data_IF_585874556998
#
_entry.id   IF_585874556998
#
_cell.length_a   1.000
_cell.length_b   1.000
_cell.length_c   1.000
_cell.angle_alpha   90.00
_cell.angle_beta   90.00
_cell.angle_gamma   90.00
#
_symmetry.space_group_name_H-M   'P 1'
#
loop_
_entity.id
_entity.type
_entity.pdbx_description
1 polymer ?
#
# COMPACT_ATOMS: atom_id res chain seq x y z
N UNK A 1 -0.79 2.86 -9.56
CA UNK A 1 -1.10 3.58 -8.45
C UNK A 1 0.03 3.87 -7.69
N UNK A 2 0.88 2.84 -6.88
CA UNK A 2 2.21 2.93 -5.96
C UNK A 2 3.03 4.15 -7.14
N UNK A 3 3.29 3.81 -8.24
CA UNK A 3 4.50 4.89 -9.23
C UNK A 3 3.44 6.08 -9.07
N UNK A 4 2.66 6.30 -8.98
CA UNK A 4 2.00 7.87 -9.18
C UNK A 4 2.36 8.85 -7.66
N UNK A 5 1.94 7.38 -6.37
CA UNK A 5 2.33 8.25 -5.49
C UNK A 5 3.74 8.08 -4.96
N UNK A 6 4.67 7.47 -5.46
CA UNK A 6 5.87 7.80 -5.22
C UNK A 6 6.58 9.04 -6.37
N UNK A 7 5.94 8.94 -7.85
CA UNK A 7 6.46 10.21 -8.06
C UNK A 7 5.95 11.62 -7.41
N UNK A 8 4.52 11.78 -6.87
CA UNK A 8 4.12 13.06 -6.17
C UNK A 8 4.90 13.07 -5.04
N UNK A 9 5.55 11.95 -4.32
CA UNK A 9 6.34 11.93 -3.04
C UNK A 9 8.20 12.83 -3.32
N UNK A 10 8.43 11.91 -4.31
CA UNK A 10 9.72 12.63 -5.12
C UNK A 10 10.02 14.10 -5.29
N UNK A 11 8.65 14.63 -6.27
CA UNK A 11 8.05 15.75 -6.80
C UNK A 11 7.94 16.70 -5.10
N UNK A 12 7.45 16.37 -4.62
CA UNK A 12 6.90 17.33 -3.32
C UNK A 12 7.84 17.48 -2.52
N UNK A 13 8.85 16.36 -1.98
CA UNK A 13 10.20 16.42 -1.47
C UNK A 13 11.24 17.16 -2.43
N UNK A 14 11.35 17.04 -3.33
CA UNK A 14 12.52 18.07 -4.53
C UNK A 14 12.20 19.38 -4.09
N UNK A 15 10.66 19.59 -4.63
CA UNK A 15 10.32 21.26 -4.25
C UNK A 15 10.47 21.83 -2.99
N UNK A 16 10.49 20.87 -2.11
CA UNK A 16 10.84 21.22 -1.11
C UNK A 16 12.02 21.97 -0.58
N UNK A 17 12.69 20.91 -1.05
CA UNK A 17 14.34 21.01 -0.68
C UNK A 17 14.99 22.13 -1.74
N UNK A 18 14.26 22.50 -2.96
CA UNK A 18 14.19 23.41 -4.12
C UNK A 18 14.26 24.96 -3.87
N UNK A 19 13.04 25.08 -3.12
CA UNK A 19 12.37 26.36 -2.30
C UNK A 19 13.10 26.76 -1.41
N UNK A 20 13.90 26.53 -0.60
CA UNK A 20 14.29 27.07 0.68
C UNK A 20 12.69 27.80 1.47
N UNK A 21 11.92 27.06 1.83
CA UNK A 21 11.45 27.95 2.25
C UNK A 21 11.08 28.48 3.48
N UNK A 22 11.47 29.52 3.71
CA UNK A 22 11.83 30.11 5.26
C UNK A 22 10.31 30.47 6.24
N UNK A 23 8.78 30.34 5.30
CA UNK A 23 8.02 30.72 6.04
C UNK A 23 7.44 29.53 6.62
N UNK A 24 7.11 29.54 8.12
CA UNK A 24 6.88 28.49 8.53
C UNK A 24 5.28 27.61 8.41
N UNK A 25 4.70 28.77 7.82
CA UNK A 25 3.09 28.25 7.12
C UNK A 25 3.32 27.34 5.90
N UNK A 26 3.94 27.95 5.05
CA UNK A 26 4.53 27.20 3.77
C UNK A 26 4.83 26.28 3.85
N UNK A 27 6.50 25.96 4.73
CA UNK A 27 6.54 24.24 4.98
C UNK A 27 6.06 23.53 5.82
N UNK A 28 4.83 24.01 6.45
CA UNK A 28 3.76 23.33 7.32
C UNK A 28 2.58 22.41 6.45
N UNK A 29 2.31 23.43 5.07
CA UNK A 29 1.27 23.16 4.22
C UNK A 29 2.32 22.05 3.25
N UNK A 30 3.45 22.32 3.00
CA UNK A 30 4.02 21.36 2.04
C UNK A 30 4.28 19.96 3.06
N UNK A 31 4.87 20.07 3.87
CA UNK A 31 4.62 18.77 5.06
C UNK A 31 3.39 18.09 4.79
N UNK A 32 2.43 18.77 5.61
CA UNK A 32 0.82 18.35 5.50
C UNK A 32 0.68 17.59 4.04
N UNK A 33 0.97 18.10 2.57
CA UNK A 33 0.85 17.54 1.38
C UNK A 33 1.62 16.07 1.23
N UNK A 34 3.09 16.37 1.51
CA UNK A 34 3.71 15.22 1.49
C UNK A 34 3.79 14.22 2.49
N UNK A 35 3.32 14.24 3.48
CA UNK A 35 2.74 13.35 4.61
C UNK A 35 1.30 12.42 4.22
N UNK A 36 0.13 13.23 3.70
CA UNK A 36 -0.53 12.72 3.39
C UNK A 36 -0.02 11.99 1.87
N UNK A 37 0.81 12.11 0.98
CA UNK A 37 0.76 10.94 -0.05
C UNK A 37 1.86 9.49 0.97
N UNK A 38 2.50 10.16 1.68
CA UNK A 38 3.18 9.26 2.32
C UNK A 38 2.12 7.83 3.25
N UNK A 39 1.33 8.72 4.20
CA UNK A 39 0.13 7.57 4.23
C UNK A 39 -0.53 6.65 3.32
N UNK A 40 -0.69 7.05 2.46
CA UNK A 40 -1.27 6.17 1.70
C UNK A 40 -0.84 4.81 0.82
N UNK A 41 0.52 5.14 1.27
CA UNK A 41 1.63 3.59 0.60
C UNK A 41 1.14 2.42 1.63
N UNK A 42 1.47 2.28 2.87
CA UNK A 42 1.52 1.40 3.52
C UNK A 42 0.00 0.62 3.30
N UNK A 43 -1.14 1.37 4.01
CA UNK A 43 -2.71 0.50 3.35
C UNK A 43 -2.77 -0.04 2.23
N UNK A 44 -2.23 0.63 1.20
CA UNK A 44 -2.05 0.24 -0.44
C UNK A 44 -1.11 -1.30 -0.92
N UNK A 45 0.21 -1.12 0.22
CA UNK A 45 0.62 -2.36 0.10
C UNK A 45 0.30 -3.23 0.75
N UNK A 46 -0.47 -3.29 2.07
CA UNK A 46 -1.34 -4.12 2.78
C UNK A 46 -2.15 -4.85 2.51
N UNK A 47 -3.01 -4.03 1.21
CA UNK A 47 -4.45 -4.30 0.83
C UNK A 47 -4.13 -5.05 -0.41
N UNK A 48 -2.68 -4.40 -1.75
CA UNK A 48 -2.61 -5.40 -2.57
C UNK A 48 -1.75 -6.82 -2.56
N UNK A 49 -1.04 -6.76 -0.92
CA UNK A 49 -0.34 -8.10 -0.75
C UNK A 49 -1.01 -9.62 -0.06
N UNK A 50 -2.27 -8.39 0.47
CA UNK A 50 -2.98 -9.18 1.35
C UNK A 50 -4.59 -9.92 0.27
N UNK A 51 -4.42 -9.21 -0.74
CA UNK A 51 -5.11 -9.83 -2.03
C UNK A 51 -4.37 -11.13 -3.11
N UNK A 52 -3.20 -11.14 -2.47
CA UNK A 52 -2.89 -12.60 -2.94
C UNK A 52 -1.86 -13.43 -2.10
N UNK A 53 -2.28 -12.96 -0.50
CA UNK A 53 -2.12 -14.01 0.68
C UNK A 53 -3.16 -15.31 0.06
N UNK A 54 -2.74 -16.14 0.40
CA UNK A 54 -3.33 -17.93 0.47
C UNK A 54 -4.19 -17.74 1.75
N UNK A 55 -5.55 -18.26 1.77
CA UNK A 55 -6.44 -19.09 2.97
C UNK A 55 -5.40 -18.83 4.36
N UNK A 56 -5.78 -18.38 5.16
CA UNK A 56 -4.93 -18.75 6.89
C UNK A 56 -3.93 -17.88 6.04
N UNK A 57 -3.21 -17.15 5.66
CA UNK A 57 -1.67 -16.85 5.86
C UNK A 57 -1.84 -15.35 5.75
N UNK A 58 -3.02 -14.57 5.85
CA UNK A 58 -3.07 -13.18 6.05
C UNK A 58 -2.91 -12.57 7.56
N UNK A 59 -2.74 -13.11 8.63
CA UNK A 59 -2.09 -12.39 9.55
C UNK A 59 -0.57 -12.66 9.65
N UNK A 60 -0.06 -13.95 9.00
CA UNK A 60 1.42 -13.78 8.84
C UNK A 60 2.07 -12.38 7.88
N UNK A 61 1.41 -12.79 6.76
CA UNK A 61 1.73 -11.91 5.60
C UNK A 61 1.85 -10.33 6.39
N UNK A 62 0.43 -10.12 6.81
CA UNK A 62 0.44 -8.84 7.89
C UNK A 62 1.35 -8.45 8.65
N UNK A 63 1.91 -9.18 9.35
CA UNK A 63 2.57 -8.84 10.50
C UNK A 63 3.99 -9.04 10.06
N UNK A 64 4.65 -9.29 8.86
CA UNK A 64 5.69 -9.52 8.26
C UNK A 64 5.86 -8.17 7.53
N UNK A 65 4.94 -7.79 7.06
CA UNK A 65 4.67 -6.25 6.48
C UNK A 65 4.93 -5.19 7.67
N UNK A 66 4.10 -5.23 8.76
CA UNK A 66 4.66 -4.25 10.04
C UNK A 66 6.10 -4.88 10.33
N UNK A 67 6.43 -5.77 10.59
CA UNK A 67 8.10 -5.52 10.70
C UNK A 67 8.90 -4.98 9.76
N UNK A 68 8.23 -5.11 8.54
CA UNK A 68 9.54 -4.37 7.40
C UNK A 68 9.14 -3.01 7.89
N UNK A 69 8.03 -2.46 8.11
CA UNK A 69 7.10 -0.88 8.48
C UNK A 69 8.49 -0.37 9.76
N UNK A 70 8.42 -1.46 10.64
CA UNK A 70 9.35 -0.92 11.88
C UNK A 70 10.52 -1.08 11.39
N UNK A 71 11.20 -1.82 10.89
CA UNK A 71 12.52 -1.77 10.47
C UNK A 71 13.15 -0.06 9.66
N UNK A 72 12.21 -0.59 8.69
CA UNK A 72 12.07 1.19 7.76
C UNK A 72 11.83 2.60 8.79
N UNK A 73 11.15 2.71 9.79
CA UNK A 73 10.90 3.65 10.75
C UNK A 73 12.09 3.61 11.50
N UNK A 74 12.44 2.69 11.96
CA UNK A 74 13.95 2.54 13.14
C UNK A 74 15.36 3.22 12.07
N UNK A 75 15.78 2.52 10.82
CA UNK A 75 16.30 3.02 9.84
C UNK A 75 16.56 4.64 9.66
N UNK A 76 15.79 4.99 8.74
CA UNK A 76 15.13 6.05 8.59
C UNK A 76 15.54 6.82 9.05
N UNK A 77 15.04 7.58 10.38
CA UNK A 77 15.91 8.82 11.58
C UNK A 77 17.59 8.39 11.44
N UNK A 78 17.66 6.96 11.39
CA UNK A 78 19.04 6.52 11.85
C UNK A 78 20.00 6.92 10.94
N UNK A 79 19.47 6.68 9.09
CA UNK A 79 20.39 7.82 8.66
C UNK A 79 20.08 9.12 8.07
N UNK A 80 18.90 9.41 8.47
CA UNK A 80 18.20 10.76 8.23
C UNK A 80 18.84 11.90 9.55
N UNK A 81 19.08 11.42 10.58
CA UNK A 81 19.51 12.30 11.32
C UNK A 81 21.15 12.92 11.12
N UNK A 82 21.95 11.96 11.06
CA UNK A 82 23.88 12.22 10.16
C UNK A 82 23.62 12.94 9.48
N UNK A 83 22.30 12.43 8.15
CA UNK A 83 22.38 13.36 7.00
C UNK A 83 22.26 15.07 7.06
N UNK A 84 20.94 15.47 8.37
CA UNK A 84 21.15 16.58 8.09
C UNK A 84 21.99 17.07 9.54
N UNK A 85 22.70 16.75 10.03
CA UNK A 85 23.82 16.94 10.78
C UNK A 85 25.02 17.72 10.11
N UNK A 86 25.44 16.61 9.03
CA UNK A 86 26.75 17.34 7.60
C UNK A 86 26.85 17.98 6.89
N UNK A 87 25.06 17.82 6.64
CA UNK A 87 25.34 18.90 5.47
C UNK A 87 23.84 20.22 5.73
N UNK A 88 22.55 20.30 5.67
CA UNK A 88 22.05 21.06 6.25
C UNK A 88 20.37 19.96 6.84
N UNK A 89 19.03 20.77 7.33
CA UNK A 89 18.30 20.35 7.89
C UNK A 89 17.64 20.00 6.39
N UNK A 90 17.70 20.65 5.21
CA UNK A 90 16.85 20.25 4.08
C UNK A 90 17.22 19.14 3.38
N UNK A 91 18.54 18.25 3.73
CA UNK A 91 19.32 17.67 3.58
C UNK A 91 17.92 16.08 3.82
N UNK A 92 17.00 16.41 4.49
CA UNK A 92 15.99 15.40 4.98
C UNK A 92 14.96 15.20 3.43
N UNK A 93 15.03 16.15 2.92
CA UNK A 93 13.82 16.14 1.42
C UNK A 93 14.52 15.61 0.38
N UNK A 94 16.02 15.46 0.18
CA UNK A 94 17.10 14.80 -0.39
C UNK A 94 17.02 13.55 -0.21
N UNK A 95 17.02 12.83 1.52
CA UNK A 95 16.52 11.83 1.69
C UNK A 95 15.46 10.90 0.77
N UNK A 96 14.51 12.14 1.13
CA UNK A 96 12.84 11.56 0.63
C UNK A 96 13.59 11.76 -0.71
N UNK A 97 13.78 12.52 -1.59
CA UNK A 97 14.19 12.62 -2.87
C UNK A 97 14.63 11.12 -3.44
N UNK A 98 15.39 10.91 -2.77
CA UNK A 98 16.45 9.15 -3.05
C UNK A 98 15.45 8.09 -3.17
N UNK A 99 14.96 8.15 -1.93
CA UNK A 99 13.64 6.71 -1.16
C UNK A 99 12.66 7.07 -2.24
N UNK A 100 12.00 7.79 -2.44
CA UNK A 100 10.96 7.94 -2.89
C UNK A 100 10.89 7.49 -4.75
N UNK A 101 12.65 7.88 -5.13
CA UNK A 101 12.59 7.66 -6.71
C UNK A 101 13.28 6.20 -6.86
N UNK A 102 14.06 5.65 -5.99
CA UNK A 102 14.01 4.53 -5.64
C UNK A 102 12.94 3.66 -5.79
N UNK A 103 11.57 3.86 -5.36
CA UNK A 103 10.33 3.00 -4.91
C UNK A 103 9.93 3.37 -6.06
N UNK A 104 9.61 4.61 -6.91
CA UNK A 104 9.22 4.21 -8.55
C UNK A 104 9.98 3.78 -8.95
N UNK A 105 11.17 3.76 -8.86
CA UNK A 105 12.50 2.81 -10.27
C UNK A 105 11.65 1.29 -9.96
N UNK A 106 11.75 0.93 -8.69
CA UNK A 106 11.38 -0.41 -8.10
C UNK A 106 9.67 -0.82 -8.53
N UNK A 107 8.87 0.02 -8.21
CA UNK A 107 7.43 -0.53 -8.69
C UNK A 107 7.42 -0.45 -10.59
N UNK A 108 8.39 0.48 -11.10
CA UNK A 108 8.19 0.26 -12.14
C UNK A 108 9.10 -1.01 -13.14
N UNK A 109 9.86 -1.25 -12.28
CA UNK A 109 10.85 -2.71 -13.01
C UNK A 109 9.90 -3.64 -12.26
N UNK A 110 9.06 -3.73 -11.65
CA UNK A 110 8.05 -5.10 -11.27
C UNK A 110 6.95 -5.21 -11.73
N UNK A 111 6.26 -3.85 -12.66
CA UNK A 111 5.58 -3.74 -13.68
C UNK A 111 5.95 -4.38 -14.66
N UNK A 112 6.99 -4.18 -14.83
CA UNK A 112 7.43 -4.32 -16.37
C UNK A 112 7.78 -6.13 -16.83
N UNK A 113 8.34 -6.52 -15.07
CA UNK A 113 8.80 -8.02 -15.50
C UNK A 113 7.49 -9.18 -15.26
N UNK A 114 6.53 -8.76 -14.16
CA UNK A 114 5.66 -9.40 -14.10
C UNK A 114 4.57 -9.68 -14.94
N UNK A 115 4.65 -11.57 -15.12
CA UNK A 115 3.42 -11.56 -16.31
C UNK A 115 1.91 -11.13 -15.69
N UNK A 116 1.59 -10.32 -17.03
CA UNK A 116 -0.28 -10.22 -16.66
C UNK A 116 -0.68 -11.36 -15.86
N UNK A 117 -1.42 -11.24 -15.14
CA UNK A 117 -2.40 -12.49 -14.26
C UNK A 117 -3.13 -12.33 -14.72
N UNK A 118 -3.31 -13.87 -15.41
CA UNK A 118 -4.30 -14.35 -15.88
C UNK A 118 -5.75 -13.92 -15.36
N UNK A 119 -6.38 -13.03 -15.82
CA UNK A 119 -7.97 -13.19 -14.88
C UNK A 119 -8.74 -13.86 -14.94
N UNK A 120 -8.66 -14.79 -14.17
CA UNK A 120 -9.94 -15.82 -14.21
C UNK A 120 -11.00 -15.17 -13.73
N UNK A 121 -11.94 -14.46 -14.81
CA UNK A 121 -13.31 -13.71 -14.79
C UNK A 121 -14.41 -15.07 -14.02
N UNK A 122 -14.30 -14.70 -12.48
CA UNK A 122 -15.58 -15.80 -12.76
C UNK A 122 -16.68 -14.71 -12.96
N UNK A 123 -17.26 -14.80 -14.09
CA UNK A 123 -18.73 -14.02 -14.52
C UNK A 123 -19.59 -14.12 -13.22
N UNK A 124 -18.87 -12.08 -13.28
CA UNK A 124 -19.94 -11.53 -12.04
C UNK A 124 -21.63 -12.05 -12.18
N UNK A 125 -21.84 -13.00 -11.54
CA UNK A 125 -23.40 -12.85 -11.47
C UNK A 125 -23.96 -12.31 -10.22
N UNK A 126 -24.11 -10.58 -11.11
CA UNK A 126 -24.43 -10.07 -9.88
C UNK A 126 -26.11 -11.00 -8.84
N UNK A 127 -26.08 -11.13 -7.74
CA UNK A 127 -27.07 -11.49 -7.08
C UNK A 127 -28.08 -10.33 -6.85
N UNK A 128 -29.19 -10.42 -7.78
CA UNK A 128 -29.80 -9.17 -7.70
C UNK A 128 -29.84 -8.88 -5.79
N UNK A 129 -29.53 -7.41 -5.40
CA UNK A 129 -29.78 -7.62 -4.19
C UNK A 129 -30.35 -7.73 -3.44
N UNK A 130 -30.02 -8.90 -2.40
CA UNK A 130 -30.24 -9.39 -1.10
C UNK A 130 -29.60 -8.10 -0.28
N UNK A 131 -30.57 -7.09 -0.53
CA UNK A 131 -30.15 -6.30 0.64
C UNK A 131 -30.49 -6.92 2.07
N UNK A 132 -29.57 -7.34 2.58
CA UNK A 132 -29.60 -7.77 3.99
C UNK A 132 -28.41 -9.40 4.19
N UNK A 133 -28.40 -9.67 3.30
CA UNK A 133 -27.82 -11.13 3.36
C UNK A 133 -26.34 -11.13 3.31
N UNK A 134 -26.13 -11.44 4.85
CA UNK A 134 -24.69 -11.90 5.67
C UNK A 134 -24.41 -12.88 4.60
N UNK A 135 -22.86 -12.97 5.12
CA UNK A 135 -22.18 -14.29 4.60
C UNK A 135 -22.41 -15.82 5.53
N UNK A 136 -23.08 -15.86 6.20
CA UNK A 136 -23.84 -16.62 7.26
C UNK A 136 -25.30 -17.08 6.37
N UNK A 137 -26.03 -15.90 6.07
CA UNK A 137 -27.10 -16.22 4.93
C UNK A 137 -26.82 -17.44 4.09
N UNK A 138 -25.80 -17.56 3.58
CA UNK A 138 -25.51 -18.42 2.38
C UNK A 138 -24.93 -19.46 2.68
N UNK A 139 -24.41 -19.69 3.90
CA UNK A 139 -23.93 -21.33 4.85
C UNK A 139 -25.16 -21.89 5.52
N UNK A 140 -26.33 -20.85 5.49
CA UNK A 140 -27.55 -21.63 6.41
C UNK A 140 -28.19 -21.94 5.19
N UNK A 141 -28.18 -21.69 3.45
CA UNK A 141 -29.14 -22.02 2.99
C UNK A 141 -29.20 -22.95 2.57
N UNK A 142 -30.74 -23.94 3.25
CA UNK A 142 -30.65 -25.21 3.17
C UNK A 142 -30.51 -25.64 1.77
N UNK A 143 -30.27 -25.00 0.29
CA UNK A 143 -30.57 -25.23 -0.86
C UNK A 143 -28.99 -25.27 -1.41
N UNK A 144 -28.31 -25.19 -0.39
CA UNK A 144 -26.65 -25.27 -0.36
C UNK A 144 -26.22 -26.90 -0.55
N UNK A 145 -27.09 -27.49 0.57
CA UNK A 145 -26.87 -28.37 0.75
C UNK A 145 -27.58 -29.75 -0.30
N UNK A 146 -26.77 -30.53 -0.70
CA UNK A 146 -26.93 -31.17 -1.83
C UNK A 146 -28.36 -32.12 -1.72
N UNK A 147 -29.44 -32.13 -2.63
CA UNK A 147 -30.62 -33.61 -2.62
C UNK A 147 -30.15 -34.88 -3.06
N UNK A 148 -28.80 -35.12 -3.09
CA UNK A 148 -28.10 -36.58 -3.35
C UNK A 148 -28.40 -37.18 -1.97
N UNK A 149 -29.01 -36.92 -1.39
CA UNK A 149 -28.91 -37.85 -0.07
C UNK A 149 -30.54 -38.23 0.02
N UNK A 150 -31.29 -38.54 -1.01
CA UNK A 150 -32.53 -39.32 -1.16
C UNK A 150 -32.79 -39.93 -2.66
N UNK A 151 -31.68 -41.15 -2.13
CA UNK A 151 -31.95 -42.38 -3.03
C UNK A 151 -31.45 -43.25 -1.81
N UNK A 152 -31.97 -44.48 -1.60
CA UNK A 152 -33.14 -45.26 -0.72
C UNK A 152 -32.53 -46.58 -1.40
N UNK A 153 -32.52 -47.40 -0.81
CA UNK A 153 -33.26 -48.38 0.45
C UNK A 153 -32.25 -48.87 1.47
#
# INVERSE_FOLDING_TARGET
>A
MVVAIALTGAGLSFLLYSLDLREPAQVILMVVLLGGAMHTIYPVAVAHANDRAAEGNFVAVSSGLLLVFGAGATLGPAVAAPLMQWGEPGWLFLFLVFIYSGMAVHAVWRTRVQPPVEEVRHTFVGLEAMQGATQETMHLDPRAEDPGQEATP
#
